data_IF_865625132523
#
_entry.id   IF_865625132523
#
_cell.length_a   1.000
_cell.length_b   1.000
_cell.length_c   1.000
_cell.angle_alpha   90.00
_cell.angle_beta   90.00
_cell.angle_gamma   90.00
#
_symmetry.space_group_name_H-M   'P 1'
#
loop_
_entity.id
_entity.type
_entity.pdbx_description
1 polymer ?
#
# COMPACT_ATOMS: atom_id res chain seq x y z
N UNK A 1 -57.27 -52.93 13.13
CA UNK A 1 -57.16 -52.74 11.62
C UNK A 1 -57.26 -51.49 11.38
N UNK A 2 -56.66 -50.59 10.66
CA UNK A 2 -57.04 -49.07 9.85
C UNK A 2 -57.30 -47.88 10.69
N UNK A 3 -57.00 -47.40 11.25
CA UNK A 3 -55.83 -45.98 10.60
C UNK A 3 -56.50 -44.60 10.80
N UNK A 4 -55.99 -43.61 10.64
CA UNK A 4 -55.75 -42.03 9.87
C UNK A 4 -57.12 -41.26 10.51
N UNK A 5 -56.89 -39.77 11.39
CA UNK A 5 -55.90 -39.01 10.96
C UNK A 5 -56.19 -37.74 11.46
N UNK A 6 -55.02 -37.75 12.73
CA UNK A 6 -54.97 -36.56 13.76
C UNK A 6 -54.87 -35.07 13.03
N UNK A 7 -55.70 -34.06 13.05
CA UNK A 7 -55.54 -32.91 12.36
C UNK A 7 -54.95 -31.97 13.44
N UNK A 8 -53.84 -32.43 12.79
CA UNK A 8 -52.74 -31.97 14.10
C UNK A 8 -52.70 -30.08 12.83
N UNK A 9 -53.37 -29.16 13.16
CA UNK A 9 -53.19 -28.05 13.23
C UNK A 9 -51.37 -27.44 13.68
N UNK A 10 -50.37 -27.50 13.29
CA UNK A 10 -49.28 -27.22 12.86
C UNK A 10 -49.16 -25.65 12.81
N UNK A 11 -49.60 -25.00 13.50
CA UNK A 11 -49.36 -23.40 13.52
C UNK A 11 -48.19 -22.86 13.83
N UNK A 12 -47.23 -23.50 12.91
CA UNK A 12 -45.68 -22.79 13.02
C UNK A 12 -45.45 -21.78 13.51
N UNK A 13 -45.54 -21.17 14.76
CA UNK A 13 -45.30 -19.38 15.17
C UNK A 13 -43.33 -19.60 14.62
N UNK A 14 -43.19 -19.04 13.47
CA UNK A 14 -41.78 -18.39 13.59
C UNK A 14 -41.35 -17.65 14.22
N UNK A 15 -40.33 -18.76 14.88
CA UNK A 15 -39.44 -18.13 15.98
C UNK A 15 -38.47 -16.91 15.12
N UNK A 16 -38.52 -16.30 15.10
CA UNK A 16 -37.97 -14.85 14.91
C UNK A 16 -36.50 -14.80 15.68
N UNK A 17 -36.24 -15.03 15.22
CA UNK A 17 -34.49 -15.17 15.82
C UNK A 17 -33.64 -13.94 15.68
N UNK A 18 -34.05 -13.14 16.75
CA UNK A 18 -33.26 -11.48 16.66
C UNK A 18 -32.08 -11.90 17.38
N UNK A 19 -30.75 -12.21 15.90
CA UNK A 19 -29.44 -12.34 16.24
C UNK A 19 -28.76 -10.93 16.96
N UNK A 20 -28.42 -10.28 17.95
CA UNK A 20 -27.65 -9.06 17.96
C UNK A 20 -26.67 -8.85 16.68
N UNK A 21 -27.27 -8.26 16.09
CA UNK A 21 -26.19 -7.13 15.35
C UNK A 21 -25.21 -6.93 15.94
N UNK A 22 -23.98 -7.68 16.41
CA UNK A 22 -22.47 -6.95 16.66
C UNK A 22 -22.62 -5.48 15.89
N UNK A 23 -22.51 -4.45 15.84
CA UNK A 23 -22.03 -3.42 15.48
C UNK A 23 -20.78 -3.36 15.09
N UNK A 24 -20.07 -2.42 14.17
CA UNK A 24 -18.41 -2.77 14.34
C UNK A 24 -17.91 -2.15 15.91
N UNK A 25 -16.61 -3.09 15.87
CA UNK A 25 -16.31 -2.07 17.38
C UNK A 25 -15.32 -0.74 17.01
N UNK A 26 -15.94 0.12 18.05
CA UNK A 26 -15.72 1.49 17.88
C UNK A 26 -13.98 1.76 18.38
N UNK A 27 -12.85 1.08 17.46
CA UNK A 27 -12.22 1.93 18.11
C UNK A 27 -11.59 2.56 16.73
N UNK A 28 -12.23 4.27 16.93
CA UNK A 28 -11.90 5.48 15.79
C UNK A 28 -10.74 6.02 15.47
N UNK A 29 -9.46 5.59 16.61
CA UNK A 29 -8.42 5.66 16.50
C UNK A 29 -7.34 5.31 17.09
N UNK A 30 -6.48 5.10 16.22
CA UNK A 30 -4.80 4.34 16.63
C UNK A 30 -3.95 5.12 16.85
N UNK A 31 -3.21 5.36 18.43
CA UNK A 31 -2.21 6.08 18.62
C UNK A 31 -0.85 5.79 17.65
N UNK A 32 -0.65 5.87 16.63
CA UNK A 32 0.67 5.55 15.75
C UNK A 32 1.68 6.38 16.92
N UNK A 33 2.54 5.24 16.96
CA UNK A 33 4.00 5.57 17.44
C UNK A 33 4.82 6.16 16.84
N UNK A 34 5.99 6.63 17.11
CA UNK A 34 6.75 7.92 16.80
C UNK A 34 7.28 7.47 15.02
N UNK A 35 6.85 7.79 13.89
CA UNK A 35 6.42 7.48 12.45
C UNK A 35 8.37 8.26 12.25
N UNK A 36 8.89 7.29 11.69
CA UNK A 36 10.23 7.17 11.20
C UNK A 36 10.08 7.73 9.53
N UNK A 37 10.83 8.56 9.04
CA UNK A 37 11.13 9.45 8.07
C UNK A 37 12.54 9.13 7.08
N UNK A 38 12.32 8.07 6.55
CA UNK A 38 13.29 8.18 5.47
C UNK A 38 13.66 8.71 4.05
N UNK A 39 14.74 8.88 3.59
CA UNK A 39 14.77 9.61 2.49
C UNK A 39 16.11 8.91 1.59
N UNK A 40 15.58 8.24 0.29
CA UNK A 40 17.19 7.77 -0.37
C UNK A 40 17.04 8.88 -1.91
N UNK A 41 18.20 8.99 -1.95
CA UNK A 41 18.48 10.57 -3.30
C UNK A 41 19.48 9.57 -4.18
N UNK A 42 19.04 9.49 -5.32
CA UNK A 42 19.52 8.70 -6.18
C UNK A 42 19.47 10.27 -7.61
N UNK A 43 21.13 10.05 -8.14
CA UNK A 43 21.47 11.36 -9.07
C UNK A 43 21.29 10.43 -10.59
N UNK A 44 21.54 10.95 -11.79
CA UNK A 44 21.84 10.74 -13.07
C UNK A 44 22.77 9.44 -12.97
N UNK A 45 24.18 9.55 -11.97
CA UNK A 45 24.96 8.14 -12.50
C UNK A 45 24.32 7.04 -11.58
N UNK A 46 23.44 7.83 -10.76
CA UNK A 46 23.05 6.43 -10.02
C UNK A 46 21.84 5.46 -10.53
N UNK A 47 20.86 5.93 -11.24
CA UNK A 47 19.85 5.62 -12.00
C UNK A 47 20.14 5.18 -13.40
N UNK A 48 21.23 5.37 -13.70
CA UNK A 48 21.67 5.00 -15.17
C UNK A 48 22.89 4.47 -15.46
N UNK A 49 22.80 3.28 -16.02
CA UNK A 49 23.94 2.08 -16.11
C UNK A 49 24.63 2.33 -17.13
N UNK A 50 25.62 2.41 -16.86
CA UNK A 50 27.10 2.24 -18.11
C UNK A 50 26.79 2.57 -19.52
N UNK A 51 25.70 0.86 -19.42
CA UNK A 51 25.26 1.39 -20.91
C UNK A 51 24.13 1.87 -21.27
N UNK A 52 23.57 2.95 -20.76
CA UNK A 52 22.56 4.18 -20.62
C UNK A 52 21.07 3.45 -20.30
N UNK A 53 21.07 2.53 -20.10
CA UNK A 53 19.60 1.98 -19.38
C UNK A 53 19.74 1.94 -17.84
N UNK A 54 18.08 1.82 -17.66
CA UNK A 54 17.69 2.11 -16.35
C UNK A 54 18.30 1.32 -15.41
N UNK A 55 18.78 2.04 -14.13
CA UNK A 55 19.49 1.19 -12.74
C UNK A 55 18.30 0.27 -11.53
N UNK A 56 18.07 -0.51 -12.69
CA UNK A 56 16.68 -1.35 -11.23
C UNK A 56 17.12 -1.70 -9.64
N UNK A 57 18.48 -1.26 -9.82
CA UNK A 57 19.09 -1.34 -8.35
C UNK A 57 18.28 -0.64 -7.36
N UNK A 58 18.10 0.46 -7.89
CA UNK A 58 17.52 1.79 -7.21
C UNK A 58 15.91 1.39 -6.69
N UNK A 59 15.43 0.53 -7.43
CA UNK A 59 14.04 0.16 -7.11
C UNK A 59 14.00 -0.70 -5.66
N UNK A 60 14.93 -1.40 -4.80
CA UNK A 60 15.19 -1.84 -4.41
C UNK A 60 15.59 -0.76 -2.91
N UNK A 61 14.74 -0.76 -1.92
CA UNK A 61 14.89 0.23 -0.28
C UNK A 61 15.06 -0.77 0.78
N UNK A 62 16.23 -1.09 1.54
CA UNK A 62 16.46 -1.88 2.59
C UNK A 62 16.40 -0.54 4.13
N UNK A 63 15.26 -1.32 4.71
CA UNK A 63 14.65 -0.17 5.72
C UNK A 63 14.41 -1.67 6.49
N UNK A 64 15.73 -2.36 7.59
CA UNK A 64 16.09 -3.44 8.53
C UNK A 64 14.84 -3.07 9.30
N UNK A 65 14.56 -2.04 10.34
CA UNK A 65 13.65 -1.70 10.99
C UNK A 65 12.10 -1.61 10.89
N UNK A 66 11.93 -1.80 9.04
CA UNK A 66 10.34 -1.81 8.85
C UNK A 66 9.77 -2.92 9.44
N UNK A 67 8.63 -2.76 9.98
CA UNK A 67 7.63 -3.95 10.06
C UNK A 67 6.56 -4.20 9.66
N UNK A 68 5.89 -5.11 9.26
CA UNK A 68 5.02 -5.42 8.29
C UNK A 68 3.68 -5.36 9.31
N UNK A 69 3.89 -4.73 10.59
CA UNK A 69 2.10 -4.59 10.87
C UNK A 69 1.33 -3.21 10.26
N UNK A 70 2.00 -1.99 10.08
CA UNK A 70 1.80 -1.05 8.97
C UNK A 70 2.18 -0.95 7.87
N UNK A 71 1.38 -0.62 6.99
CA UNK A 71 1.99 -0.68 5.07
C UNK A 71 2.65 0.81 5.19
N UNK A 72 4.06 0.89 4.64
CA UNK A 72 4.76 2.46 4.66
C UNK A 72 3.82 3.11 3.56
N UNK A 73 4.29 4.84 4.02
CA UNK A 73 3.46 5.43 2.96
C UNK A 73 5.07 5.75 2.51
N UNK A 74 4.89 5.89 0.73
CA UNK A 74 6.08 6.10 -0.27
C UNK A 74 6.00 7.00 -0.92
N UNK A 75 6.48 7.62 -1.18
CA UNK A 75 6.55 9.08 -2.38
C UNK A 75 7.78 9.22 -3.17
N UNK A 76 7.52 9.24 -4.40
CA UNK A 76 8.92 9.51 -5.03
C UNK A 76 8.66 10.56 -5.71
N UNK A 77 9.59 11.35 -5.07
CA UNK A 77 10.05 12.91 -5.97
C UNK A 77 10.62 13.12 -6.94
N UNK A 78 10.60 14.13 -8.14
CA UNK A 78 11.38 13.85 -9.06
C UNK A 78 12.25 15.20 -9.73
N UNK A 79 13.46 15.41 -10.20
CA UNK A 79 13.59 16.75 -10.86
C UNK A 79 14.30 16.84 -11.86
N UNK A 80 13.74 17.46 -13.14
CA UNK A 80 14.80 17.97 -14.04
C UNK A 80 15.39 18.84 -13.80
N UNK A 81 16.38 18.84 -15.21
CA UNK A 81 17.36 20.33 -14.93
C UNK A 81 16.27 20.95 -15.26
N UNK A 82 17.10 22.69 -14.30
CA UNK A 82 16.42 23.64 -14.35
C UNK A 82 15.00 23.79 -13.88
N UNK A 83 14.33 22.91 -12.94
CA UNK A 83 13.30 22.89 -12.43
C UNK A 83 12.75 22.43 -11.12
N UNK A 84 11.96 22.67 -10.64
CA UNK A 84 11.28 22.81 -9.59
C UNK A 84 11.24 20.82 -8.83
N UNK A 85 11.10 20.11 -7.65
CA UNK A 85 10.95 19.22 -7.67
C UNK A 85 9.19 19.20 -7.80
N UNK A 86 8.67 17.56 -7.96
CA UNK A 86 7.79 17.48 -8.28
C UNK A 86 7.24 15.92 -8.30
N UNK A 87 6.13 15.75 -8.00
CA UNK A 87 6.31 13.89 -7.39
C UNK A 87 5.07 13.54 -8.48
N UNK A 88 4.72 12.59 -8.80
CA UNK A 88 4.46 11.56 -9.37
C UNK A 88 2.74 11.62 -8.99
N UNK A 89 2.85 11.83 -7.60
CA UNK A 89 0.69 11.73 -7.24
C UNK A 89 0.60 13.60 -8.13
N UNK A 90 1.21 14.17 -8.58
CA UNK A 90 0.52 15.27 -9.26
C UNK A 90 0.09 14.99 -10.93
N UNK A 91 0.70 13.71 -11.04
CA UNK A 91 0.14 12.87 -12.79
C UNK A 91 -0.72 11.62 -12.53
N UNK A 92 -1.70 11.43 -11.64
CA UNK A 92 -2.72 9.93 -11.35
C UNK A 92 -1.72 8.87 -11.42
N UNK A 93 -1.02 8.66 -11.05
CA UNK A 93 -1.06 7.62 -10.84
C UNK A 93 -0.23 6.95 -9.24
N UNK A 94 -0.95 5.75 -9.04
CA UNK A 94 -0.38 5.43 -7.39
C UNK A 94 0.81 4.54 -7.61
N UNK A 95 1.88 5.47 -6.84
CA UNK A 95 2.88 4.16 -6.69
C UNK A 95 2.94 2.86 -6.19
N UNK A 96 3.39 1.99 -7.48
CA UNK A 96 3.39 0.15 -7.38
C UNK A 96 4.58 0.08 -6.34
N UNK A 97 4.61 -0.78 -5.27
CA UNK A 97 5.38 -1.46 -4.48
C UNK A 97 4.97 -2.44 -3.77
N UNK A 98 6.12 -3.48 -3.44
CA UNK A 98 5.63 -4.09 -2.20
C UNK A 98 6.60 -3.98 -1.28
N UNK A 99 6.03 -4.43 0.22
CA UNK A 99 7.23 -4.71 0.97
C UNK A 99 7.23 -5.95 1.89
N UNK A 100 8.31 -6.61 2.06
CA UNK A 100 8.09 -7.40 3.25
C UNK A 100 9.89 -7.77 3.87
N UNK A 101 9.80 -8.13 4.93
CA UNK A 101 11.19 -8.62 5.49
C UNK A 101 11.95 -7.25 5.43
N UNK A 102 11.42 -6.16 5.90
CA UNK A 102 12.02 -5.09 5.37
C UNK A 102 12.87 -4.18 4.42
N UNK A 103 12.42 -4.79 3.46
CA UNK A 103 13.07 -4.75 2.08
C UNK A 103 11.38 -4.12 1.02
N UNK A 104 11.56 -3.18 0.88
CA UNK A 104 10.61 -2.62 -0.44
C UNK A 104 11.13 -2.51 -1.51
N UNK A 105 10.47 -3.48 -2.62
CA UNK A 105 10.60 -3.13 -4.00
C UNK A 105 9.48 -2.27 -4.53
N UNK A 106 10.15 -1.19 -5.60
CA UNK A 106 9.10 -0.87 -6.26
C UNK A 106 9.43 -0.86 -7.66
N UNK A 107 8.22 -1.06 -8.41
CA UNK A 107 7.95 -1.12 -10.01
C UNK A 107 8.64 -0.26 -10.89
N UNK A 108 9.68 -0.57 -11.86
CA UNK A 108 10.15 -0.01 -12.48
C UNK A 108 8.93 1.14 -13.58
N UNK A 109 7.65 0.60 -13.82
CA UNK A 109 7.04 2.00 -14.69
C UNK A 109 6.57 2.49 -13.63
N UNK A 110 7.06 2.62 -12.08
CA UNK A 110 7.00 4.08 -11.53
C UNK A 110 8.12 4.79 -11.90
N UNK A 111 9.25 4.72 -12.53
CA UNK A 111 10.18 5.63 -13.58
C UNK A 111 10.04 6.15 -14.94
N UNK A 112 8.72 5.94 -15.56
CA UNK A 112 8.74 5.81 -16.92
C UNK A 112 9.34 7.22 -17.73
N UNK A 113 9.57 8.08 -17.17
CA UNK A 113 10.48 9.17 -18.11
C UNK A 113 11.60 9.51 -17.44
N UNK A 114 12.34 8.78 -16.55
CA UNK A 114 13.84 8.78 -15.84
C UNK A 114 14.97 9.32 -16.82
N UNK A 115 14.77 9.27 -18.07
CA UNK A 115 15.94 9.27 -18.76
C UNK A 115 15.76 11.16 -19.01
N UNK A 116 14.90 11.70 -18.75
CA UNK A 116 14.87 13.28 -18.49
C UNK A 116 15.51 13.98 -17.59
N UNK A 117 15.08 12.81 -16.09
CA UNK A 117 15.30 13.46 -14.72
C UNK A 117 17.49 13.32 -14.77
N UNK A 118 17.22 14.28 -13.78
CA UNK A 118 18.78 14.84 -12.86
C UNK A 118 18.49 13.98 -11.39
N UNK A 119 18.00 14.26 -10.68
CA UNK A 119 17.64 13.58 -9.29
C UNK A 119 15.76 13.03 -9.09
N UNK A 120 16.57 11.71 -8.52
CA UNK A 120 14.84 11.17 -7.98
C UNK A 120 15.24 11.03 -6.48
N UNK A 121 14.18 11.16 -5.59
CA UNK A 121 14.10 11.22 -4.31
C UNK A 121 12.90 10.24 -4.03
N UNK A 122 13.39 9.25 -3.36
CA UNK A 122 11.89 8.12 -2.47
C UNK A 122 11.97 8.19 -1.14
N UNK A 123 10.98 9.03 -0.50
CA UNK A 123 10.53 9.38 0.73
C UNK A 123 9.53 8.23 0.85
N UNK A 124 9.94 7.38 2.64
CA UNK A 124 9.59 6.79 3.04
C UNK A 124 9.03 7.18 4.35
N UNK A 125 7.89 6.31 5.18
CA UNK A 125 7.39 7.41 6.17
C UNK A 125 6.86 5.41 6.81
N UNK A 126 7.18 5.30 7.83
CA UNK A 126 6.68 3.93 8.76
C UNK A 126 6.94 4.05 10.07
#
# INVERSE_FOLDING_TARGET
>A
MKTWLRYLYSIGIPIIVLAPARGQNPEPFHDYHQLKKRVYNFTKVEFITEEGEFNDAICTLVIPDLKEDSPPYVAIYYKRSNSSWFTESLYRKRIRFSFKDGVIKLDRTNFWDWFDLEEIKVVVIY
#
